data_IF_512588614136
#
_entry.id   IF_512588614136
#
_cell.length_a   1.000
_cell.length_b   1.000
_cell.length_c   1.000
_cell.angle_alpha   90.00
_cell.angle_beta   90.00
_cell.angle_gamma   90.00
#
_symmetry.space_group_name_H-M   'P 1'
#
loop_
_entity.id
_entity.type
_entity.pdbx_description
1 polymer ?
#
# COMPACT_ATOMS: atom_id res chain seq x y z
N UNK A 1 -35.92 27.11 12.96
CA UNK A 1 -34.80 27.52 13.53
C UNK A 1 -35.61 26.77 15.17
N UNK A 2 -34.24 25.72 15.36
CA UNK A 2 -33.34 26.25 15.82
C UNK A 2 -32.08 25.55 15.07
N UNK A 3 -30.98 26.48 15.16
CA UNK A 3 -29.51 25.89 14.93
C UNK A 3 -28.88 24.96 15.87
N UNK A 4 -29.09 23.39 15.48
CA UNK A 4 -27.88 22.34 16.01
C UNK A 4 -26.65 23.00 15.64
N UNK A 5 -26.24 23.74 17.20
CA UNK A 5 -24.53 23.95 16.94
C UNK A 5 -23.58 22.65 17.05
N UNK A 6 -22.94 22.49 16.43
CA UNK A 6 -21.81 20.98 16.18
C UNK A 6 -21.16 21.56 17.35
N UNK A 7 -20.84 20.06 18.10
CA UNK A 7 -20.10 20.31 19.40
C UNK A 7 -18.90 20.51 19.12
N UNK A 8 -18.07 21.15 19.89
CA UNK A 8 -16.95 21.93 19.87
C UNK A 8 -16.32 21.21 19.25
N UNK A 9 -14.71 21.22 18.52
CA UNK A 9 -14.28 20.43 18.09
C UNK A 9 -12.87 20.19 19.59
N UNK A 10 -12.70 18.71 19.11
CA UNK A 10 -12.28 17.73 20.23
C UNK A 10 -10.43 18.41 19.70
N UNK A 11 -9.92 18.89 21.26
CA UNK A 11 -9.04 19.61 21.52
C UNK A 11 -8.11 19.39 20.38
N UNK A 12 -7.81 20.04 19.67
CA UNK A 12 -6.85 20.18 18.38
C UNK A 12 -5.55 19.82 19.12
N UNK A 13 -5.17 18.78 18.77
CA UNK A 13 -4.15 18.20 20.08
C UNK A 13 -2.71 18.97 19.09
N UNK A 14 -1.67 19.35 20.19
CA UNK A 14 -0.73 20.04 19.53
C UNK A 14 -0.27 19.29 18.64
N UNK A 15 0.11 19.65 17.72
CA UNK A 15 1.50 18.66 16.66
C UNK A 15 2.32 18.89 16.83
N UNK A 16 3.03 18.14 17.62
CA UNK A 16 4.34 17.93 18.13
C UNK A 16 5.52 18.37 17.15
N UNK A 17 5.93 19.11 17.15
CA UNK A 17 7.06 19.93 16.24
C UNK A 17 8.14 18.72 15.56
N UNK A 18 8.13 17.77 16.19
CA UNK A 18 8.84 16.26 15.59
C UNK A 18 8.21 15.30 15.86
N UNK A 19 7.68 14.31 15.27
CA UNK A 19 7.40 13.30 15.54
C UNK A 19 8.18 12.24 16.06
N UNK A 20 7.42 11.72 17.39
CA UNK A 20 8.80 10.70 18.06
C UNK A 20 9.31 9.82 16.87
N UNK A 21 10.44 9.41 17.71
CA UNK A 21 11.30 8.54 16.90
C UNK A 21 10.76 7.21 17.19
N UNK A 22 9.80 6.36 16.00
CA UNK A 22 9.65 5.32 16.17
C UNK A 22 10.23 4.01 17.00
N UNK A 23 9.95 2.99 17.77
CA UNK A 23 10.32 2.21 18.36
C UNK A 23 11.36 1.29 17.55
N UNK A 24 12.12 0.63 17.96
CA UNK A 24 13.40 -0.03 17.18
C UNK A 24 12.90 -1.26 16.41
N UNK A 25 11.72 -1.75 16.55
CA UNK A 25 10.78 -2.92 16.29
C UNK A 25 9.74 -2.52 15.47
N UNK A 26 9.85 -1.38 14.87
CA UNK A 26 8.34 -1.09 14.03
C UNK A 26 8.51 -0.81 12.80
N UNK A 27 7.46 -1.14 11.78
CA UNK A 27 7.66 -1.09 10.42
C UNK A 27 6.46 -0.05 10.08
N UNK A 28 6.68 1.00 9.76
CA UNK A 28 5.67 1.58 9.38
C UNK A 28 6.21 2.17 7.70
N UNK A 29 4.63 1.65 6.74
CA UNK A 29 4.24 1.84 5.52
C UNK A 29 3.63 2.98 5.08
N UNK A 30 3.89 3.53 3.72
CA UNK A 30 2.88 4.40 3.13
C UNK A 30 2.42 3.60 1.77
N UNK A 31 1.30 3.82 1.43
CA UNK A 31 1.10 3.84 0.24
C UNK A 31 0.18 4.80 -0.78
N UNK A 32 0.72 5.04 -2.01
CA UNK A 32 -0.10 6.16 -2.22
C UNK A 32 0.01 6.21 -3.75
N UNK A 33 -1.77 5.98 -4.21
CA UNK A 33 -1.91 5.94 -5.74
C UNK A 33 -1.55 7.20 -6.20
N UNK A 34 -0.62 7.90 -6.92
CA UNK A 34 0.25 9.57 -7.28
C UNK A 34 -0.13 9.75 -8.30
N UNK A 35 -1.44 9.16 -9.63
CA UNK A 35 -1.69 9.00 -10.47
C UNK A 35 -0.66 9.88 -11.69
N UNK A 36 0.51 9.39 -11.76
CA UNK A 36 1.53 10.25 -12.55
C UNK A 36 2.76 10.98 -11.65
N UNK A 37 4.12 10.25 -12.06
CA UNK A 37 5.55 11.03 -11.12
C UNK A 37 5.57 12.26 -10.78
N UNK A 38 5.21 12.76 -12.53
CA UNK A 38 5.79 14.20 -13.23
C UNK A 38 6.05 15.14 -11.90
N UNK A 39 4.61 15.60 -11.43
CA UNK A 39 4.32 16.28 -10.06
C UNK A 39 5.40 16.60 -9.16
N UNK A 40 5.62 15.30 -8.92
CA UNK A 40 6.48 14.91 -7.36
C UNK A 40 7.99 15.22 -7.64
N UNK A 41 8.32 15.25 -9.21
CA UNK A 41 9.67 15.35 -9.35
C UNK A 41 10.15 16.72 -9.38
N UNK A 42 11.31 17.39 -9.27
CA UNK A 42 12.11 18.65 -9.62
C UNK A 42 11.89 18.88 -10.91
N UNK A 43 11.50 19.95 -11.15
CA UNK A 43 11.65 20.79 -12.73
C UNK A 43 12.90 20.17 -13.42
N UNK A 44 12.39 19.64 -14.11
CA UNK A 44 13.92 19.61 -15.50
C UNK A 44 13.92 20.56 -16.62
N UNK A 45 12.94 21.19 -16.69
CA UNK A 45 13.00 22.17 -17.55
C UNK A 45 11.95 23.49 -17.07
N UNK A 46 12.47 24.09 -17.26
CA UNK A 46 12.00 25.83 -17.07
C UNK A 46 11.04 25.64 -18.03
N UNK A 47 9.17 26.43 -17.20
CA UNK A 47 8.62 25.82 -18.33
C UNK A 47 8.41 27.35 -18.69
N UNK A 48 8.26 27.44 -20.55
CA UNK A 48 7.94 28.89 -20.41
C UNK A 48 7.35 30.07 -20.27
N UNK A 49 6.13 29.61 -19.34
CA UNK A 49 5.59 30.40 -18.20
C UNK A 49 6.16 31.05 -17.43
N UNK A 50 7.32 30.56 -16.87
CA UNK A 50 8.66 31.00 -15.50
C UNK A 50 9.59 32.34 -16.73
N UNK A 51 9.34 32.60 -17.67
CA UNK A 51 9.59 33.97 -18.58
C UNK A 51 8.42 34.89 -18.50
N UNK A 52 6.95 34.62 -17.90
CA UNK A 52 6.33 35.46 -17.22
C UNK A 52 5.91 35.18 -16.04
N UNK A 53 6.60 35.80 -15.10
CA UNK A 53 6.48 35.75 -13.58
C UNK A 53 5.27 35.85 -13.28
N UNK A 54 3.99 35.01 -12.73
CA UNK A 54 2.83 35.58 -12.26
C UNK A 54 3.02 36.42 -10.46
N UNK A 55 3.50 37.19 -10.41
CA UNK A 55 3.34 37.67 -8.70
C UNK A 55 2.28 37.27 -8.03
N UNK A 56 1.41 36.59 -8.33
CA UNK A 56 0.34 35.88 -7.23
C UNK A 56 0.13 34.75 -7.33
N UNK A 57 1.34 34.05 -7.75
CA UNK A 57 1.14 32.27 -7.72
C UNK A 57 2.15 32.20 -6.76
N UNK A 58 1.67 31.36 -5.35
CA UNK A 58 2.39 30.50 -4.83
C UNK A 58 3.24 29.50 -4.90
N UNK A 59 3.82 29.49 -4.31
CA UNK A 59 5.27 28.19 -5.32
C UNK A 59 4.49 26.93 -4.73
N UNK A 60 3.89 26.16 -5.24
CA UNK A 60 2.64 24.89 -4.36
C UNK A 60 3.85 23.43 -4.77
N UNK A 61 4.71 23.20 -5.63
CA UNK A 61 4.96 21.90 -5.94
C UNK A 61 6.46 21.65 -4.80
N UNK A 62 6.85 22.62 -4.31
CA UNK A 62 8.40 22.26 -3.20
C UNK A 62 7.39 21.08 -2.08
N UNK A 63 6.17 21.26 -1.67
CA UNK A 63 5.67 21.06 -0.57
C UNK A 63 5.18 19.37 -1.06
N UNK A 64 4.95 19.25 -2.40
CA UNK A 64 4.56 18.07 -2.46
C UNK A 64 5.52 17.09 -3.13
N UNK A 65 6.94 17.65 -3.12
CA UNK A 65 7.91 16.47 -3.59
C UNK A 65 7.84 15.02 -2.78
N UNK A 66 8.36 14.08 -3.56
CA UNK A 66 8.80 13.37 -2.65
C UNK A 66 9.65 13.10 -1.86
N UNK A 67 10.85 14.03 -1.45
CA UNK A 67 11.67 14.22 -0.92
C UNK A 67 10.75 15.17 0.58
N UNK A 68 10.09 16.02 0.55
CA UNK A 68 9.17 16.91 1.10
C UNK A 68 8.41 15.83 1.75
N UNK A 69 7.59 14.98 1.23
CA UNK A 69 6.45 13.81 1.63
C UNK A 69 7.22 12.54 2.84
N UNK A 70 8.74 12.51 2.58
CA UNK A 70 9.46 11.39 2.89
C UNK A 70 10.02 12.17 4.53
N UNK A 71 10.35 13.11 4.66
CA UNK A 71 10.72 14.38 5.79
C UNK A 71 9.49 14.72 6.46
N UNK A 72 8.34 14.98 5.99
CA UNK A 72 7.42 15.09 6.38
C UNK A 72 6.58 14.09 7.76
N UNK A 73 6.78 12.53 7.19
CA UNK A 73 6.08 11.63 7.69
C UNK A 73 7.52 10.79 8.14
N UNK A 74 9.14 11.70 8.59
CA UNK A 74 9.49 10.87 9.24
C UNK A 74 10.39 9.81 8.64
N UNK A 75 10.32 10.01 7.84
CA UNK A 75 11.52 8.74 6.59
C UNK A 75 10.69 7.16 7.35
N UNK A 76 9.79 6.86 6.36
CA UNK A 76 8.60 5.79 6.86
C UNK A 76 9.63 4.73 6.05
N UNK A 77 9.72 3.17 6.55
CA UNK A 77 10.74 2.26 6.38
C UNK A 77 10.65 1.89 4.62
N UNK A 78 9.09 1.84 4.26
CA UNK A 78 8.17 1.65 2.80
C UNK A 78 7.56 3.12 2.46
N UNK A 79 7.76 3.24 0.77
CA UNK A 79 6.62 4.58 0.45
C UNK A 79 6.24 3.47 -0.89
N UNK A 80 5.06 3.24 -0.90
CA UNK A 80 4.50 2.29 -2.32
C UNK A 80 3.91 2.57 -2.91
N UNK A 81 4.23 3.33 -4.17
CA UNK A 81 3.82 4.41 -4.76
C UNK A 81 2.86 3.53 -6.44
N UNK A 82 1.71 3.66 -6.53
CA UNK A 82 0.97 3.08 -7.54
C UNK A 82 0.68 4.60 -9.00
N UNK A 83 0.51 3.95 -10.35
CA UNK A 83 0.23 4.21 -11.29
C UNK A 83 1.54 5.65 -11.20
N UNK A 84 2.53 5.12 -11.24
CA UNK A 84 3.08 5.63 -11.35
C UNK A 84 3.68 6.64 -12.78
N UNK A 85 3.01 5.48 -14.02
CA UNK A 85 3.02 6.38 -15.17
C UNK A 85 4.84 6.86 -15.62
N UNK A 86 5.29 5.83 -15.50
CA UNK A 86 6.60 6.04 -16.49
C UNK A 86 6.83 4.63 -17.47
N UNK A 87 6.81 5.26 -18.57
CA UNK A 87 7.41 4.40 -19.78
C UNK A 87 8.63 3.28 -19.36
N UNK A 88 8.81 2.18 -19.81
CA UNK A 88 9.88 1.32 -19.43
C UNK A 88 11.28 1.95 -19.83
N UNK A 89 11.21 2.67 -20.76
CA UNK A 89 12.40 3.33 -21.35
C UNK A 89 13.13 4.37 -21.14
N UNK A 90 12.11 5.13 -19.92
CA UNK A 90 11.91 6.41 -19.97
C UNK A 90 12.85 6.39 -18.39
N UNK A 91 14.64 6.40 -18.82
CA UNK A 91 15.48 6.06 -17.82
C UNK A 91 15.96 7.35 -17.13
N UNK A 92 15.48 8.84 -18.05
CA UNK A 92 15.75 9.96 -17.71
C UNK A 92 14.91 10.40 -16.41
N UNK A 93 13.41 9.62 -15.98
CA UNK A 93 12.32 9.79 -15.26
C UNK A 93 12.81 8.89 -14.08
N UNK A 94 13.23 7.34 -14.46
CA UNK A 94 13.67 6.87 -13.06
C UNK A 94 14.68 7.52 -12.47
N UNK A 95 15.28 8.06 -13.13
CA UNK A 95 16.56 8.50 -12.67
C UNK A 95 16.60 9.65 -11.70
N UNK A 96 15.76 10.27 -12.20
CA UNK A 96 15.12 11.72 -11.69
C UNK A 96 14.09 10.98 -10.08
N UNK A 97 13.72 9.69 -10.18
CA UNK A 97 13.06 9.67 -8.56
C UNK A 97 14.30 9.08 -7.76
N UNK A 98 15.13 7.87 -8.35
CA UNK A 98 16.83 7.81 -7.55
C UNK A 98 17.30 9.34 -6.75
N UNK A 99 17.45 10.09 -7.55
CA UNK A 99 18.14 11.29 -7.35
C UNK A 99 17.22 11.88 -6.04
N UNK A 100 15.67 12.13 -6.76
CA UNK A 100 14.79 12.63 -6.04
C UNK A 100 15.11 11.95 -3.90
N UNK A 101 15.06 10.65 -3.90
CA UNK A 101 15.30 10.25 -2.66
C UNK A 101 16.80 9.45 -2.10
N UNK A 102 17.72 9.83 -2.94
CA UNK A 102 18.87 9.94 -2.36
C UNK A 102 19.30 10.88 -1.71
N UNK A 103 19.51 9.97 -0.37
CA UNK A 103 20.48 10.88 1.17
C UNK A 103 21.72 10.20 1.40
N UNK A 104 23.01 11.15 1.73
CA UNK A 104 24.02 10.27 2.19
C UNK A 104 23.97 9.96 3.69
N UNK A 105 22.86 10.10 4.57
CA UNK A 105 22.30 9.74 5.29
C UNK A 105 21.83 8.20 5.11
N UNK A 106 21.89 6.98 5.41
CA UNK A 106 21.36 6.17 5.10
C UNK A 106 19.75 5.17 5.33
N UNK A 107 19.51 6.29 6.86
CA UNK A 107 18.00 6.43 7.66
C UNK A 107 17.21 7.67 6.40
N UNK A 108 17.62 8.14 5.58
CA UNK A 108 17.00 8.80 4.94
C UNK A 108 17.35 8.75 3.42
N UNK A 109 17.85 7.77 3.36
CA UNK A 109 18.11 7.15 1.79
C UNK A 109 17.33 6.01 1.05
N UNK A 110 16.73 6.11 0.13
CA UNK A 110 15.62 4.80 -0.32
C UNK A 110 16.18 4.80 -1.64
N UNK A 111 15.96 3.11 -1.65
CA UNK A 111 16.26 2.68 -3.03
C UNK A 111 15.02 2.26 -3.84
N UNK A 112 15.23 3.33 -4.98
CA UNK A 112 13.91 3.15 -5.80
C UNK A 112 13.66 1.86 -6.65
N UNK A 113 12.76 0.91 -6.56
CA UNK A 113 12.42 -0.27 -7.32
C UNK A 113 11.20 -0.32 -7.94
N UNK A 114 11.25 -0.47 -9.59
CA UNK A 114 10.61 0.01 -10.33
C UNK A 114 9.67 -1.37 -11.03
N UNK A 115 8.28 -1.43 -11.29
CA UNK A 115 7.93 -2.75 -12.06
C UNK A 115 6.92 -1.65 -13.11
N UNK A 116 7.29 -1.71 -14.76
CA UNK A 116 6.57 -0.99 -15.22
C UNK A 116 6.11 -1.87 -16.51
N UNK A 117 4.77 -1.37 -17.00
CA UNK A 117 4.48 -2.33 -18.14
C UNK A 117 5.05 -2.79 -18.99
N UNK A 118 5.25 -3.97 -19.46
CA UNK A 118 5.98 -4.82 -20.53
C UNK A 118 4.02 -5.73 -21.45
N UNK A 119 3.14 -5.38 -21.14
CA UNK A 119 2.25 -5.44 -21.71
C UNK A 119 2.22 -4.76 -23.13
N UNK A 120 2.59 -5.55 -24.23
CA UNK A 120 2.54 -4.96 -25.56
C UNK A 120 0.90 -4.19 -25.90
N UNK A 121 -0.30 -5.08 -25.61
CA UNK A 121 -1.50 -5.18 -25.76
C UNK A 121 -2.68 -4.56 -25.08
N UNK A 122 -2.24 -4.59 -23.73
CA UNK A 122 -3.02 -4.20 -22.68
C UNK A 122 -2.42 -2.88 -22.45
N UNK A 123 -1.52 -2.33 -22.17
CA UNK A 123 -0.81 -1.03 -21.59
C UNK A 123 -0.78 0.02 -22.70
N UNK A 124 -1.49 0.52 -23.98
CA UNK A 124 -1.19 0.92 -24.92
C UNK A 124 -1.29 2.50 -24.83
N UNK A 125 -1.75 3.16 -23.43
CA UNK A 125 -1.66 3.91 -23.10
C UNK A 125 -0.17 5.22 -23.34
N UNK A 126 -0.38 6.48 -24.27
CA UNK A 126 0.92 6.85 -24.15
C UNK A 126 2.54 6.57 -23.88
N UNK A 127 2.43 5.16 -24.85
CA UNK A 127 3.88 4.47 -25.24
C UNK A 127 3.73 3.76 -24.20
N UNK A 128 3.12 3.40 -23.46
CA UNK A 128 3.21 2.58 -22.38
C UNK A 128 3.09 2.81 -20.83
N UNK A 129 2.65 4.76 -21.21
CA UNK A 129 3.04 5.50 -19.72
C UNK A 129 1.66 5.45 -19.18
N UNK A 130 0.97 4.24 -18.71
CA UNK A 130 -0.38 4.18 -18.29
C UNK A 130 -0.52 3.93 -16.93
N UNK A 131 0.31 2.55 -16.37
CA UNK A 131 -0.03 2.17 -14.77
C UNK A 131 2.22 1.83 -14.34
N UNK A 132 1.76 1.20 -13.91
CA UNK A 132 3.17 1.29 -12.90
C UNK A 132 3.03 1.28 -11.57
N UNK A 133 4.28 0.43 -11.11
CA UNK A 133 4.27 0.98 -9.34
C UNK A 133 5.95 1.18 -9.35
N UNK A 134 6.19 2.22 -8.15
CA UNK A 134 7.57 2.28 -7.52
C UNK A 134 7.65 1.82 -6.48
N UNK A 135 8.53 1.44 -5.44
CA UNK A 135 8.39 1.18 -4.36
C UNK A 135 9.61 1.67 -3.54
N UNK A 136 9.79 2.68 -2.88
CA UNK A 136 10.74 2.76 -1.91
C UNK A 136 10.98 2.17 -0.81
N UNK A 137 12.46 1.89 -0.85
CA UNK A 137 12.44 1.08 0.25
C UNK A 137 13.86 2.05 1.17
N UNK A 138 14.01 2.20 2.59
CA UNK A 138 14.47 2.67 3.23
C UNK A 138 15.86 1.93 3.21
N UNK A 139 17.28 2.56 2.68
CA UNK A 139 18.36 1.65 2.82
C UNK A 139 18.64 1.19 3.76
N UNK A 140 18.51 1.54 5.08
CA UNK A 140 18.83 0.67 6.79
C UNK A 140 18.06 -0.68 6.57
N UNK A 141 17.00 0.20 6.67
CA UNK A 141 16.09 -1.17 6.88
C UNK A 141 16.07 -1.91 5.67
N UNK A 142 16.64 -2.39 4.07
CA UNK A 142 16.85 -3.00 3.09
C UNK A 142 17.81 -3.73 3.65
N UNK A 143 18.70 -2.94 4.12
CA UNK A 143 20.62 -4.19 4.84
C UNK A 143 19.85 -4.66 5.85
N UNK A 144 19.25 -4.47 6.91
CA UNK A 144 19.27 -4.68 7.93
C UNK A 144 18.34 -5.76 8.10
N UNK A 145 17.27 -6.24 7.37
CA UNK A 145 15.69 -6.91 6.99
C UNK A 145 16.24 -7.98 5.95
N UNK A 146 17.94 -8.15 5.24
CA UNK A 146 17.94 -8.23 3.72
C UNK A 146 16.76 -8.44 3.14
N UNK A 147 15.96 -7.13 2.93
CA UNK A 147 15.11 -6.90 2.22
C UNK A 147 16.00 -7.08 0.67
N UNK A 148 15.05 -8.03 -0.14
CA UNK A 148 14.53 -8.57 -1.40
C UNK A 148 13.68 -8.05 -1.93
N UNK A 149 13.27 -7.65 -3.62
CA UNK A 149 12.09 -7.63 -4.51
C UNK A 149 12.14 -8.03 -5.19
N UNK A 150 11.16 -8.43 -6.10
CA UNK A 150 10.46 -9.26 -7.15
C UNK A 150 9.18 -9.13 -7.06
N UNK A 151 9.05 -9.74 -8.68
CA UNK A 151 7.76 -9.56 -9.74
C UNK A 151 6.86 -10.56 -8.89
N UNK A 152 5.69 -10.70 -10.04
CA UNK A 152 5.20 -11.86 -10.00
C UNK A 152 4.80 -12.14 -11.35
N UNK A 153 4.70 -13.82 -11.69
CA UNK A 153 4.97 -13.76 -13.52
C UNK A 153 3.96 -14.07 -13.68
N UNK A 154 2.16 -13.57 -13.04
CA UNK A 154 0.94 -13.30 -13.77
C UNK A 154 0.58 -12.08 -14.06
N UNK A 155 1.32 -11.29 -13.98
CA UNK A 155 1.76 -9.58 -14.46
C UNK A 155 2.63 -9.16 -15.34
N UNK A 156 1.48 -8.65 -16.08
CA UNK A 156 2.81 -7.87 -17.21
C UNK A 156 2.44 -6.54 -17.54
N UNK A 157 1.60 -5.96 -16.81
CA UNK A 157 1.10 -4.87 -16.38
C UNK A 157 1.99 -3.86 -15.87
N UNK A 158 2.58 -4.38 -15.24
CA UNK A 158 3.42 -3.77 -13.64
C UNK A 158 2.92 -3.27 -13.00
N UNK A 159 1.55 -3.87 -12.15
CA UNK A 159 0.77 -3.15 -11.11
C UNK A 159 1.13 -3.93 -9.44
N UNK A 160 2.66 -4.51 -9.66
CA UNK A 160 2.61 -5.50 -8.79
C UNK A 160 4.39 -5.75 -8.03
N UNK A 161 4.95 -5.28 -6.90
CA UNK A 161 6.37 -5.10 -6.37
C UNK A 161 6.19 -5.71 -5.50
N UNK A 162 7.03 -6.66 -4.47
CA UNK A 162 7.19 -7.22 -3.91
C UNK A 162 8.40 -7.26 -3.12
N UNK A 163 8.39 -7.17 -1.58
CA UNK A 163 9.83 -6.81 -0.61
C UNK A 163 9.52 -7.94 0.16
N UNK A 164 10.47 -8.85 -0.01
CA UNK A 164 10.45 -10.23 1.19
C UNK A 164 11.58 -9.66 2.07
N UNK A 165 11.36 -10.19 3.15
CA UNK A 165 12.42 -9.64 4.23
C UNK A 165 12.77 -11.13 4.87
N UNK A 166 14.16 -10.99 5.24
CA UNK A 166 14.60 -12.18 6.28
C UNK A 166 13.98 -12.47 7.66
N UNK A 167 13.19 -11.86 8.28
CA UNK A 167 12.73 -11.78 9.76
C UNK A 167 14.25 -11.63 10.72
N UNK A 168 14.50 -10.89 10.79
CA UNK A 168 15.96 -10.30 11.82
C UNK A 168 15.78 -8.92 12.77
N UNK A 169 15.89 -9.47 14.02
CA UNK A 169 16.04 -9.03 14.84
C UNK A 169 14.98 -9.22 15.91
N UNK A 170 14.17 -10.22 15.78
CA UNK A 170 12.91 -10.06 16.17
C UNK A 170 11.48 -9.98 15.30
N UNK A 171 11.58 -9.53 14.67
CA UNK A 171 10.80 -9.08 13.21
C UNK A 171 10.44 -10.54 12.48
N UNK A 172 8.78 -10.78 12.38
CA UNK A 172 8.33 -11.84 11.28
C UNK A 172 9.32 -11.86 9.74
N UNK A 173 9.36 -12.86 9.17
CA UNK A 173 9.78 -12.95 7.84
C UNK A 173 8.24 -12.20 7.14
N UNK A 174 8.42 -10.97 6.47
CA UNK A 174 7.82 -10.14 6.22
C UNK A 174 7.70 -10.23 4.40
N UNK A 175 6.19 -10.29 3.91
CA UNK A 175 6.01 -9.95 2.63
C UNK A 175 5.23 -8.67 1.95
N UNK A 176 5.94 -7.42 2.06
CA UNK A 176 5.13 -6.60 1.48
C UNK A 176 4.54 -6.12 0.45
N UNK A 177 3.43 -5.93 -0.31
CA UNK A 177 3.22 -5.59 -1.85
C UNK A 177 2.44 -4.33 -1.86
N UNK A 178 3.35 -3.96 -2.94
CA UNK A 178 2.85 -2.86 -3.31
C UNK A 178 2.20 -2.87 -4.69
N UNK A 179 0.68 -2.83 -4.17
CA UNK A 179 -0.43 -3.28 -5.20
C UNK A 179 -1.26 -2.23 -5.97
N UNK A 180 -1.02 -2.03 -7.26
CA UNK A 180 -2.09 -0.99 -8.31
C UNK A 180 -3.30 -2.44 -9.04
N UNK A 181 -4.12 -2.65 -8.16
CA UNK A 181 -5.23 -3.63 -8.52
C UNK A 181 -6.23 -3.17 -9.63
N UNK A 182 -6.50 -4.26 -10.42
CA UNK A 182 -6.98 -3.82 -11.97
C UNK A 182 -8.50 -3.13 -11.50
N UNK A 183 -8.57 -1.41 -12.38
CA UNK A 183 -9.89 -0.62 -12.37
C UNK A 183 -11.23 -1.81 -12.69
N UNK A 184 -11.00 -2.47 -13.51
CA UNK A 184 -12.54 -3.27 -13.91
C UNK A 184 -13.01 -2.63 -15.29
N UNK A 185 -13.28 -2.70 -16.17
CA UNK A 185 -13.99 -1.99 -17.17
C UNK A 185 -14.79 -2.91 -18.18
N UNK A 186 -15.71 -2.62 -19.22
CA UNK A 186 -16.16 -3.71 -20.00
C UNK A 186 -15.35 -3.63 -21.25
N UNK A 187 -14.28 -3.12 -21.56
CA UNK A 187 -12.94 -2.80 -22.55
C UNK A 187 -12.45 -4.59 -22.48
N UNK A 188 -12.21 -4.71 -23.87
CA UNK A 188 -11.44 -6.37 -24.63
C UNK A 188 -9.98 -6.01 -23.41
N UNK A 189 -9.79 -7.28 -22.60
CA UNK A 189 -8.48 -7.54 -22.95
C UNK A 189 -8.21 -9.08 -23.44
N UNK A 190 -6.77 -8.53 -23.61
CA UNK A 190 -6.12 -9.07 -24.54
C UNK A 190 -5.19 -10.07 -24.28
N UNK A 191 -4.82 -11.51 -24.77
CA UNK A 191 -3.23 -12.38 -24.47
C UNK A 191 -2.35 -11.23 -24.20
N UNK A 192 -1.59 -11.10 -23.15
CA UNK A 192 -0.06 -10.25 -23.41
C UNK A 192 0.64 -11.30 -24.36
N UNK A 193 1.04 -12.22 -24.63
CA UNK A 193 2.27 -12.40 -25.58
C UNK A 193 1.32 -12.94 -27.29
N UNK A 194 -0.33 -13.37 -27.36
CA UNK A 194 -0.65 -13.23 -28.90
C UNK A 194 -1.50 -12.16 -29.48
N UNK A 195 -1.91 -11.37 -28.20
CA UNK A 195 -2.75 -9.61 -28.60
C UNK A 195 -4.36 -10.55 -28.82
N UNK A 196 -4.84 -11.35 -29.14
CA UNK A 196 -5.41 -11.95 -29.34
C UNK A 196 -6.95 -11.76 -27.75
N UNK A 197 -8.01 -11.62 -28.19
CA UNK A 197 -9.19 -10.65 -27.04
C UNK A 197 -9.80 -11.93 -26.29
N UNK A 198 -9.01 -12.34 -25.36
CA UNK A 198 -9.62 -13.55 -24.35
C UNK A 198 -10.84 -13.27 -23.61
N UNK A 199 -11.28 -12.05 -23.02
CA UNK A 199 -12.00 -11.48 -21.98
C UNK A 199 -12.40 -10.02 -21.79
N UNK A 200 -12.83 -9.50 -20.86
CA UNK A 200 -12.64 -8.16 -20.45
C UNK A 200 -11.78 -7.32 -19.79
N UNK A 201 -11.58 -6.77 -19.12
CA UNK A 201 -11.08 -6.26 -18.38
C UNK A 201 -11.53 -6.10 -16.61
N UNK A 202 -12.81 -6.88 -16.97
CA UNK A 202 -13.51 -7.43 -15.49
C UNK A 202 -13.13 -8.60 -15.11
N UNK A 203 -13.11 -9.72 -16.10
CA UNK A 203 -12.64 -10.39 -16.28
C UNK A 203 -11.42 -11.40 -15.89
N UNK A 204 -10.35 -9.87 -15.82
CA UNK A 204 -9.02 -9.38 -15.67
C UNK A 204 -9.14 -9.64 -14.16
N UNK A 205 -9.90 -8.86 -13.51
CA UNK A 205 -9.97 -8.49 -12.27
C UNK A 205 -10.03 -9.08 -11.50
N UNK A 206 -10.87 -10.56 -11.76
CA UNK A 206 -11.56 -11.41 -10.81
C UNK A 206 -10.27 -12.49 -10.85
N UNK A 207 -9.83 -12.73 -12.46
CA UNK A 207 -8.50 -13.31 -12.28
C UNK A 207 -7.11 -12.77 -11.38
N UNK A 208 -7.04 -11.75 -11.33
CA UNK A 208 -5.93 -11.26 -10.77
C UNK A 208 -6.02 -11.28 -8.95
N UNK A 209 -7.36 -11.08 -8.84
CA UNK A 209 -8.17 -11.09 -7.11
C UNK A 209 -7.60 -12.48 -6.93
N UNK A 210 -7.73 -13.67 -7.42
CA UNK A 210 -7.58 -15.28 -7.57
C UNK A 210 -5.92 -15.19 -7.34
N UNK A 211 -5.36 -14.67 -8.63
CA UNK A 211 -4.09 -15.19 -8.23
C UNK A 211 -3.25 -13.95 -7.02
N UNK A 212 -3.37 -13.26 -6.88
CA UNK A 212 -2.93 -12.32 -5.89
C UNK A 212 -3.56 -13.65 -4.49
N UNK A 213 -4.50 -13.64 -4.09
CA UNK A 213 -5.18 -14.78 -3.18
C UNK A 213 -4.29 -15.96 -3.06
N UNK A 214 -3.61 -16.65 -3.95
CA UNK A 214 -2.98 -17.88 -4.04
C UNK A 214 -1.38 -17.69 -4.14
N UNK A 215 -1.07 -15.95 -4.42
CA UNK A 215 0.44 -16.40 -3.94
C UNK A 215 0.50 -16.02 -2.18
N UNK A 216 -0.82 -14.98 -1.98
CA UNK A 216 -0.82 -14.82 -0.57
C UNK A 216 -0.74 -16.35 0.22
N UNK A 217 -1.49 -17.04 0.14
CA UNK A 217 -1.45 -18.18 0.93
C UNK A 217 -0.40 -19.28 0.57
N UNK A 218 0.53 -19.54 -0.49
CA UNK A 218 1.33 -19.79 -0.73
C UNK A 218 2.68 -18.67 0.17
N UNK A 219 2.83 -17.96 0.10
CA UNK A 219 3.76 -17.49 1.18
C UNK A 219 3.27 -17.42 2.57
N UNK A 220 2.36 -17.05 3.02
CA UNK A 220 2.01 -17.38 4.32
C UNK A 220 1.79 -19.12 4.70
N UNK A 221 1.63 -19.87 3.72
CA UNK A 221 1.99 -21.43 3.64
C UNK A 221 4.03 -21.52 4.04
N UNK A 222 4.56 -20.37 3.47
CA UNK A 222 6.07 -20.35 4.02
C UNK A 222 6.28 -19.67 4.94
N UNK A 223 6.08 -19.51 5.83
CA UNK A 223 6.16 -18.66 6.90
C UNK A 223 6.12 -17.72 6.77
N UNK A 224 5.66 -16.43 6.07
CA UNK A 224 5.55 -15.05 5.51
C UNK A 224 4.36 -14.72 6.03
N UNK A 225 4.34 -13.63 6.81
CA UNK A 225 3.53 -12.19 7.32
C UNK A 225 3.62 -11.24 6.37
N UNK A 226 2.24 -11.36 5.64
CA UNK A 226 1.59 -10.68 4.46
C UNK A 226 1.31 -9.59 4.87
N UNK A 227 1.76 -8.04 3.95
CA UNK A 227 1.07 -6.89 4.13
C UNK A 227 0.31 -6.64 2.67
N UNK A 228 -0.73 -6.43 2.32
CA UNK A 228 -0.84 -5.74 1.04
C UNK A 228 -1.38 -4.76 1.15
N UNK A 229 -0.49 -3.35 0.39
CA UNK A 229 -0.62 -2.12 0.09
C UNK A 229 -0.56 -0.99 -0.76
N UNK A 230 -1.52 -0.55 -0.92
CA UNK A 230 -2.40 0.09 -2.12
C UNK A 230 -3.28 0.39 -2.64
N UNK A 231 -3.67 0.33 -4.23
CA UNK A 231 -5.00 0.63 -4.98
C UNK A 231 -5.37 -0.33 -5.11
N UNK A 232 -6.44 -1.36 -4.26
CA UNK A 232 -7.25 -2.66 -4.44
C UNK A 232 -8.34 -2.03 -5.47
N UNK A 233 -8.58 -0.71 -5.86
CA UNK A 233 -9.89 -0.35 -7.01
C UNK A 233 -11.23 -1.63 -6.60
N UNK A 234 -11.30 -1.54 -5.01
CA UNK A 234 -12.69 -2.13 -4.51
C UNK A 234 -12.74 -1.13 -3.62
N UNK A 235 -14.34 -0.69 -3.39
CA UNK A 235 -14.63 -0.28 -1.84
C UNK A 235 -15.69 -1.60 -1.40
N UNK A 236 -14.88 -2.15 -0.15
CA UNK A 236 -15.51 -2.90 0.95
C UNK A 236 -17.42 -3.03 1.04
N UNK A 237 -17.28 -1.47 1.96
CA UNK A 237 -18.93 -1.68 2.46
C UNK A 237 -19.39 -0.32 2.26
N UNK A 238 -20.51 0.24 2.40
CA UNK A 238 -21.24 1.22 2.76
C UNK A 238 -20.58 2.53 3.38
N UNK A 239 -19.68 2.28 4.28
CA UNK A 239 -18.69 3.18 4.96
C UNK A 239 -17.59 3.43 3.90
N UNK A 240 -17.45 2.68 2.89
CA UNK A 240 -15.95 3.03 1.98
C UNK A 240 -16.88 3.91 0.45
N UNK A 241 -18.18 4.42 0.55
CA UNK A 241 -18.37 4.93 -0.59
C UNK A 241 -19.77 6.25 -0.09
N UNK A 242 -19.09 7.45 -0.99
CA UNK A 242 -19.92 8.73 -0.73
C UNK A 242 -20.69 9.39 -2.10
N UNK A 243 -21.70 9.55 -2.30
CA UNK A 243 -23.04 9.63 -1.46
C UNK A 243 -23.15 8.41 -1.54
N UNK A 244 -23.07 7.34 -2.16
CA UNK A 244 -23.37 5.72 -1.57
C UNK A 244 -22.14 5.01 -2.31
N UNK A 245 -22.50 3.84 -2.17
CA UNK A 245 -21.37 2.63 -2.32
C UNK A 245 -21.64 2.29 -4.25
N UNK A 246 -20.91 2.52 -4.90
CA UNK A 246 -21.09 2.19 -5.97
C UNK A 246 -21.58 0.30 -6.45
N UNK A 247 -22.72 0.51 -6.91
CA UNK A 247 -23.10 -0.74 -7.58
C UNK A 247 -23.28 -1.05 -9.07
N UNK A 248 -23.29 0.19 -9.81
CA UNK A 248 -23.87 -0.12 -11.01
C UNK A 248 -22.12 0.57 -11.87
N UNK A 249 -22.08 -0.10 -12.89
CA UNK A 249 -22.40 -1.84 -13.80
C UNK A 249 -22.47 -2.72 -12.55
N UNK A 250 -23.41 -3.77 -12.15
CA UNK A 250 -23.31 -4.95 -11.79
C UNK A 250 -21.78 -4.75 -11.10
N UNK A 251 -20.68 -4.94 -12.16
CA UNK A 251 -19.50 -5.57 -11.64
C UNK A 251 -18.89 -5.06 -10.76
N UNK A 252 -19.20 -4.00 -10.55
CA UNK A 252 -18.77 -3.42 -9.15
C UNK A 252 -19.22 -4.50 -7.85
N UNK A 253 -20.92 -5.01 -8.01
CA UNK A 253 -20.99 -5.91 -6.64
C UNK A 253 -20.23 -7.04 -7.02
N UNK A 254 -20.29 -7.75 -8.17
CA UNK A 254 -19.17 -8.68 -8.48
C UNK A 254 -17.92 -8.93 -8.09
N UNK A 255 -17.37 -7.64 -7.96
CA UNK A 255 -15.57 -7.93 -8.14
C UNK A 255 -15.46 -7.66 -6.12
N UNK A 256 -16.51 -6.84 -5.72
CA UNK A 256 -16.72 -6.45 -4.54
C UNK A 256 -16.63 -7.82 -3.61
N UNK A 257 -17.81 -8.30 -4.11
CA UNK A 257 -18.19 -9.87 -3.42
C UNK A 257 -17.09 -10.87 -3.59
N UNK A 258 -16.13 -10.89 -4.81
CA UNK A 258 -15.32 -11.76 -5.12
C UNK A 258 -13.62 -11.02 -4.20
N UNK A 259 -13.43 -10.27 -4.11
CA UNK A 259 -12.43 -9.21 -3.05
C UNK A 259 -12.42 -9.96 -1.65
N UNK A 260 -14.16 -9.35 -1.07
CA UNK A 260 -14.31 -9.70 -0.40
C UNK A 260 -14.37 -11.33 0.45
N UNK A 261 -15.08 -12.10 -0.49
CA UNK A 261 -14.49 -13.62 0.13
C UNK A 261 -13.01 -14.36 0.04
N UNK A 262 -12.29 -13.52 -0.68
CA UNK A 262 -10.80 -13.72 -1.13
C UNK A 262 -9.88 -13.76 0.22
N UNK A 263 -10.39 -12.04 0.41
CA UNK A 263 -9.17 -11.64 1.26
C UNK A 263 -9.99 -12.08 2.78
N UNK A 264 -10.92 -11.25 3.16
CA UNK A 264 -11.67 -10.93 4.60
C UNK A 264 -12.61 -12.44 5.07
N UNK A 265 -12.87 -13.32 3.84
CA UNK A 265 -13.51 -14.64 4.46
C UNK A 265 -12.96 -15.29 5.16
N UNK A 266 -13.63 -15.91 6.17
CA UNK A 266 -12.84 -16.98 7.18
C UNK A 266 -13.37 -18.16 6.44
N UNK A 267 -13.78 -18.51 5.70
CA UNK A 267 -14.63 -19.60 4.89
C UNK A 267 -13.36 -20.84 3.88
N UNK A 268 -13.51 -21.60 3.60
CA UNK A 268 -13.32 -22.07 2.87
C UNK A 268 -12.63 -21.24 1.53
N UNK A 269 -11.30 -21.05 1.17
CA UNK A 269 -10.45 -19.95 0.33
C UNK A 269 -10.37 -18.96 0.92
N UNK A 270 -10.82 -18.13 1.85
CA UNK A 270 -10.50 -16.91 1.99
C UNK A 270 -9.28 -16.96 3.12
N UNK A 271 -8.90 -15.81 3.00
CA UNK A 271 -7.28 -15.64 3.84
C UNK A 271 -7.83 -15.45 5.35
N UNK A 272 -9.15 -14.80 5.67
CA UNK A 272 -9.71 -13.79 6.96
C UNK A 272 -8.02 -12.97 7.38
N UNK A 273 -7.70 -12.04 6.24
CA UNK A 273 -7.17 -10.85 6.24
C UNK A 273 -7.77 -9.57 7.22
N UNK A 274 -6.33 -8.60 7.77
CA UNK A 274 -7.40 -7.69 7.74
C UNK A 274 -6.95 -6.63 8.02
N UNK A 275 -8.30 -5.76 7.51
CA UNK A 275 -8.28 -4.30 6.73
C UNK A 275 -7.68 -3.35 8.21
N UNK A 276 -6.39 -3.00 7.93
CA UNK A 276 -5.83 -2.48 9.19
C UNK A 276 -6.99 -1.17 9.87
N UNK A 277 -7.43 -0.55 8.73
CA UNK A 277 -7.81 1.30 9.16
C UNK A 277 -9.62 0.76 9.78
N UNK A 278 -9.90 -0.45 9.14
CA UNK A 278 -11.39 -0.61 9.89
C UNK A 278 -11.60 -1.42 11.34
N UNK A 279 -10.06 -2.04 11.11
CA UNK A 279 -10.05 -2.91 13.08
C UNK A 279 -9.82 -1.52 13.65
N UNK A 280 -9.14 -0.54 13.85
CA UNK A 280 -8.93 0.60 14.53
C UNK A 280 -10.15 1.77 14.46
N UNK A 281 -11.04 1.64 13.48
CA UNK A 281 -11.84 2.93 12.97
C UNK A 281 -13.15 2.53 12.48
N UNK A 282 -14.35 2.86 13.11
CA UNK A 282 -15.67 2.84 12.47
C UNK A 282 -16.02 3.87 11.65
N UNK A 283 -15.00 4.98 11.59
CA UNK A 283 -15.40 6.13 10.63
C UNK A 283 -15.46 6.57 9.47
N UNK A 284 -16.76 7.09 8.89
CA UNK A 284 -16.52 7.02 7.57
C UNK A 284 -15.12 8.13 6.62
N UNK A 285 -14.36 7.51 5.95
CA UNK A 285 -13.25 8.06 5.21
C UNK A 285 -12.77 7.63 3.78
N UNK A 286 -12.23 8.21 3.06
CA UNK A 286 -12.21 7.99 1.79
C UNK A 286 -10.44 8.34 1.19
N UNK A 287 -10.80 7.75 0.04
CA UNK A 287 -9.03 7.71 -0.29
C UNK A 287 -9.15 8.03 -1.79
N UNK A 288 -10.01 7.86 -3.08
CA UNK A 288 -10.43 8.24 -3.59
C UNK A 288 -11.29 10.01 -4.21
N UNK A 289 -10.30 11.01 -4.48
CA UNK A 289 -11.58 12.22 -4.74
C UNK A 289 -11.57 12.12 -6.50
N UNK A 290 -12.38 12.18 -6.64
CA UNK A 290 -12.95 12.67 -8.69
C UNK A 290 -12.16 13.85 -8.82
N UNK A 291 -11.35 14.05 -10.13
CA UNK A 291 -11.14 15.79 -10.53
C UNK A 291 -12.55 16.08 -10.94
N UNK A 292 -12.67 17.03 -11.00
CA UNK A 292 -13.75 17.84 -11.35
C UNK A 292 -14.91 18.35 -10.91
N UNK A 293 -15.07 17.90 -9.68
CA UNK A 293 -15.95 18.03 -9.02
C UNK A 293 -15.97 18.38 -7.43
N UNK A 294 -16.74 19.10 -7.06
CA UNK A 294 -16.37 19.60 -5.47
C UNK A 294 -15.56 18.49 -4.44
N UNK A 295 -14.60 18.79 -2.97
CA UNK A 295 -13.86 18.12 -2.97
C UNK A 295 -15.06 17.44 -1.67
N UNK A 296 -15.41 15.98 -1.49
CA UNK A 296 -16.04 15.59 -1.26
C UNK A 296 -17.30 15.13 -1.15
N UNK A 297 -18.12 15.65 -2.29
CA UNK A 297 -18.91 15.32 -3.09
C UNK A 297 -19.57 14.27 -3.40
N UNK A 298 -18.61 13.42 -4.05
CA UNK A 298 -18.32 11.88 -4.79
C UNK A 298 -16.83 11.57 -4.07
N UNK A 299 -16.63 10.06 -3.40
CA UNK A 299 -15.70 9.67 -2.55
C UNK A 299 -15.85 8.03 -3.02
N UNK A 300 -14.79 7.05 -2.66
CA UNK A 300 -14.47 6.19 -2.02
C UNK A 300 -13.18 6.01 -1.36
N UNK A 301 -13.57 4.24 -0.58
CA UNK A 301 -12.16 4.25 0.07
C UNK A 301 -11.62 3.22 -1.05
N UNK A 302 -11.05 2.99 -1.87
CA UNK A 302 -10.37 2.04 -2.37
C UNK A 302 -9.30 1.38 -2.48
N UNK A 303 -8.21 2.40 -1.33
CA UNK A 303 -6.63 2.17 -0.85
C UNK A 303 -6.68 1.60 0.22
N UNK A 304 -5.68 0.37 0.27
CA UNK A 304 -5.43 -0.35 2.13
C UNK A 304 -4.14 0.02 2.06
N UNK A 305 -4.18 -0.67 3.19
CA UNK A 305 -3.18 -1.28 3.94
C UNK A 305 -3.70 -2.93 4.75
N UNK A 306 -3.77 -3.78 4.12
CA UNK A 306 -4.15 -5.06 4.87
C UNK A 306 -3.33 -6.00 5.36
N UNK A 307 -3.37 -6.77 5.86
CA UNK A 307 -2.50 -7.60 6.77
C UNK A 307 -2.55 -8.86 7.43
N UNK A 308 -2.14 -10.14 7.27
CA UNK A 308 -2.36 -11.27 7.33
C UNK A 308 -2.94 -11.13 8.96
N UNK A 309 -3.96 -12.18 9.13
CA UNK A 309 -4.73 -12.53 10.42
C UNK A 309 -3.56 -12.17 11.47
N UNK A 310 -2.29 -13.04 11.86
CA UNK A 310 -1.43 -13.17 12.53
C UNK A 310 -0.92 -11.76 12.70
N UNK A 311 -0.74 -11.04 11.96
CA UNK A 311 -0.29 -9.08 11.84
C UNK A 311 -1.47 -8.44 12.61
N UNK A 312 -2.45 -9.27 12.92
CA UNK A 312 -3.70 -8.45 13.27
C UNK A 312 -3.21 -7.48 14.80
N UNK A 313 -2.47 -8.30 15.50
CA UNK A 313 -2.43 -7.82 16.72
C UNK A 313 -0.95 -6.96 17.33
N UNK A 314 -0.22 -6.90 16.10
CA UNK A 314 0.88 -6.02 16.07
C UNK A 314 0.50 -5.09 15.46
N UNK A 315 -0.40 -4.48 15.16
CA UNK A 315 -0.98 -3.12 14.35
C UNK A 315 -0.87 -2.45 15.49
N UNK A 316 -0.45 -1.28 15.50
CA UNK A 316 -0.12 0.15 16.48
C UNK A 316 -1.15 1.78 15.72
N UNK A 317 -0.97 1.69 14.42
CA UNK A 317 -1.64 2.65 13.89
C UNK A 317 -1.83 2.25 12.64
N UNK A 318 -3.13 3.14 12.19
CA UNK A 318 -3.57 2.93 10.99
C UNK A 318 -4.43 3.92 10.70
N UNK A 319 -4.12 4.83 9.03
CA UNK A 319 -4.95 5.48 8.87
C UNK A 319 -4.74 6.21 7.17
N UNK A 320 -5.48 7.69 6.83
CA UNK A 320 -5.57 7.68 6.02
C UNK A 320 -5.57 9.29 6.06
N UNK A 321 -4.58 9.77 4.74
CA UNK A 321 -4.38 11.44 5.06
C UNK A 321 -5.15 12.19 4.14
N UNK A 322 -6.10 11.93 4.59
CA UNK A 322 -7.60 12.91 3.98
C UNK A 322 -7.75 14.25 3.89
N UNK A 323 -6.68 15.06 3.27
CA UNK A 323 -6.51 16.34 3.16
C UNK A 323 -6.38 16.61 1.73
N UNK A 324 -6.85 17.80 0.99
CA UNK A 324 -6.52 18.39 0.27
C UNK A 324 -4.50 18.36 -0.27
N UNK A 325 -4.19 18.96 0.71
CA UNK A 325 -2.59 19.21 1.20
C UNK A 325 -1.54 17.87 0.74
N UNK A 326 -2.64 16.62 1.70
CA UNK A 326 -1.87 15.64 1.58
C UNK A 326 -1.83 14.93 0.14
N UNK A 327 -3.17 15.27 -0.53
CA UNK A 327 -3.95 14.49 -1.68
C UNK A 327 -2.58 15.37 -3.04
N UNK A 328 -2.11 16.57 -2.52
CA UNK A 328 -1.15 16.96 -3.71
C UNK A 328 -2.12 16.81 -5.16
N UNK A 329 -1.60 16.51 -5.68
CA UNK A 329 -1.96 16.71 -7.57
C UNK A 329 -2.76 15.43 -7.96
N UNK A 330 -2.20 14.84 -7.03
CA UNK A 330 -3.40 13.02 -7.38
C UNK A 330 -4.66 13.56 -6.94
N UNK A 331 -5.26 12.39 -7.28
CA UNK A 331 -6.50 11.81 -7.20
C UNK A 331 -7.04 11.19 -6.22
N UNK A 332 -6.13 10.28 -5.67
CA UNK A 332 -5.61 9.61 -4.14
C UNK A 332 -5.05 10.47 -2.66
N UNK A 333 -5.55 10.08 -2.07
CA UNK A 333 -5.32 10.35 -0.29
C UNK A 333 -3.63 9.43 -0.11
N UNK A 334 -2.78 9.02 0.63
CA UNK A 334 -1.80 8.39 1.33
C UNK A 334 -2.65 7.66 2.30
N UNK A 335 -2.34 6.47 2.23
CA UNK A 335 -2.88 5.78 3.56
C UNK A 335 -1.56 5.20 4.17
N UNK A 336 -1.93 4.87 5.08
CA UNK A 336 -0.58 4.15 6.42
C UNK A 336 -0.67 3.04 7.27
N UNK A 337 0.33 2.12 7.28
CA UNK A 337 -0.01 1.35 8.91
C UNK A 337 1.34 1.54 9.20
N UNK A 338 1.20 1.24 11.23
CA UNK A 338 2.41 0.88 11.69
C UNK A 338 2.33 -0.46 12.40
N UNK A 339 2.91 -1.11 12.20
CA UNK A 339 3.33 -2.42 13.05
C UNK A 339 4.37 -2.31 13.84
N UNK A 340 3.91 -3.03 14.71
CA UNK A 340 5.37 -3.23 16.24
C UNK A 340 5.52 -4.77 16.72
N UNK A 341 6.03 -5.15 16.19
CA UNK A 341 6.90 -6.30 16.54
C UNK A 341 7.61 -6.95 17.65
N UNK A 342 7.90 -5.85 18.96
CA UNK A 342 8.40 -5.67 20.08
C UNK A 342 7.75 -5.68 20.93
N UNK A 343 6.37 -5.99 20.78
CA UNK A 343 5.33 -5.88 22.18
C UNK A 343 5.12 -7.91 22.18
N UNK A 344 4.68 -8.35 23.16
CA UNK A 344 4.25 -9.66 23.31
C UNK A 344 3.15 -9.95 22.50
N UNK A 345 3.03 -11.11 21.82
CA UNK A 345 1.99 -11.19 21.40
C UNK A 345 0.83 -11.85 22.65
N UNK A 346 -0.08 -10.98 23.11
CA UNK A 346 -1.39 -11.32 23.89
C UNK A 346 -2.01 -12.60 23.41
N UNK A 347 -1.50 -13.93 23.96
CA UNK A 347 -2.54 -15.04 23.40
C UNK A 347 -1.54 -16.17 23.26
N UNK A 348 0.00 -16.64 23.94
CA UNK A 348 0.16 -17.47 23.95
C UNK A 348 0.24 -17.95 25.24
N UNK A 349 -1.53 -18.41 25.97
CA UNK A 349 -1.80 -19.44 27.11
C UNK A 349 -0.81 -20.32 27.31
N UNK A 350 0.28 -20.31 27.92
CA UNK A 350 1.34 -21.22 28.26
C UNK A 350 1.19 -22.52 28.04
N UNK A 351 1.61 -23.48 26.85
CA UNK A 351 2.02 -24.55 27.39
C UNK A 351 3.37 -25.06 28.19
N UNK A 352 2.92 -24.80 29.54
CA UNK A 352 3.45 -25.36 30.65
C UNK A 352 5.02 -26.35 29.82
N UNK A 353 6.16 -26.08 29.95
CA UNK A 353 7.31 -26.96 29.54
C UNK A 353 7.77 -26.88 30.94
N UNK A 354 7.19 -27.61 31.54
CA UNK A 354 7.54 -28.50 32.72
C UNK A 354 6.77 -29.82 32.77
N UNK A 355 7.24 -30.84 32.15
CA UNK A 355 6.94 -32.20 32.30
C UNK A 355 7.86 -32.94 32.25
N UNK A 356 8.95 -32.65 33.04
CA UNK A 356 10.26 -33.70 33.56
C UNK A 356 9.84 -34.72 34.00
N UNK A 357 10.41 -35.89 33.25
CA UNK A 357 10.28 -37.36 33.38
C UNK A 357 11.19 -37.24 34.68
N UNK A 358 10.32 -37.86 36.03
CA UNK A 358 11.53 -38.47 36.93
C UNK A 358 11.12 -39.88 36.74
N UNK A 359 12.08 -40.96 35.61
CA UNK A 359 11.85 -41.84 35.92
C UNK A 359 13.15 -42.55 37.07
N UNK A 360 12.47 -43.30 38.42
CA UNK A 360 13.45 -43.53 38.94
C UNK A 360 14.25 -44.57 38.57
N UNK A 361 15.62 -44.41 38.53
CA UNK A 361 16.54 -45.57 38.79
C UNK A 361 16.36 -46.15 39.84
N UNK A 362 16.30 -47.25 40.46
CA UNK A 362 16.31 -47.84 41.63
C UNK A 362 17.75 -49.01 41.19
N UNK A 363 18.57 -48.42 42.42
CA UNK A 363 19.87 -49.44 42.10
C UNK A 363 20.17 -50.71 42.79
N UNK A 364 20.40 -51.64 41.91
CA UNK A 364 20.63 -53.05 42.25
C UNK A 364 21.34 -53.15 42.76
N UNK A 365 20.83 -53.96 44.35
CA UNK A 365 21.78 -54.89 45.09
C UNK A 365 22.06 -55.96 44.37
N UNK A 366 23.74 -56.35 43.95
CA UNK A 366 23.62 -57.80 44.14
C UNK A 366 25.22 -57.74 45.14
N UNK A 367 25.51 -58.85 45.98
CA UNK A 367 26.52 -59.38 46.23
C UNK A 367 28.32 -59.29 46.31
#
# INVERSE_FOLDING_TARGET
MPKDISPPPLKRRRLATTPPVPPPNTLRIFAWNINGIGPFLPETQKRITSFFPDPSSPEPRAQHSLRAFLRRHSHPHLLLLQEVKIAPSDTHTQSLVRASVSSPDPSEHYEAHFTLPSDAHNARGFGRKLYGVCTLIRADFAREQRATTRTVSWDAEGRFRIVETAGLRGWPRLSVWNVYAVNGTGNDYRDPVTGKVVGTRHDRKLAVHKAMRDEVARLEGQGFAVVLAGDMNVARGLRDGFPALRTRPEQHMVNRRDFEGRFFGDGEGGLGMCDTFREGSGERRYTYFPRGVEWGASCDRVDYVICSKGLKGNVIEAGMLDSEVERGPSDHVPVFGTFDFGKPVDGDDGVDADHEDKERIEPVRRE
#
